data_IF_718437619096
#
_entry.id   IF_718437619096
#
_cell.length_a   1.000
_cell.length_b   1.000
_cell.length_c   1.000
_cell.angle_alpha   90.00
_cell.angle_beta   90.00
_cell.angle_gamma   90.00
#
_symmetry.space_group_name_H-M   'P 1'
#
loop_
_entity.id
_entity.type
_entity.pdbx_description
1 polymer ?
#
# COMPACT_ATOMS: atom_id res chain seq x y z
N UNK A 1 -14.88 -26.85 -4.69
CA UNK A 1 -14.66 -25.72 -4.97
C UNK A 1 -15.01 -24.39 -4.23
N UNK A 2 -16.18 -24.71 -4.11
CA UNK A 2 -17.06 -23.61 -3.15
C UNK A 2 -16.64 -23.36 -1.66
N UNK A 3 -15.99 -24.45 -1.22
CA UNK A 3 -15.98 -24.60 -0.09
C UNK A 3 -14.43 -23.75 0.09
N UNK A 4 -13.69 -24.06 -0.81
CA UNK A 4 -12.11 -23.28 -0.66
C UNK A 4 -12.67 -21.70 -0.82
N UNK A 5 -13.42 -21.08 -1.50
CA UNK A 5 -13.71 -20.07 -1.85
C UNK A 5 -14.77 -19.57 -0.62
N UNK A 6 -15.38 -19.83 0.04
CA UNK A 6 -15.98 -19.91 1.39
C UNK A 6 -14.57 -19.23 1.92
N UNK A 7 -14.03 -20.52 2.54
CA UNK A 7 -12.62 -20.11 3.47
C UNK A 7 -11.62 -19.17 2.86
N UNK A 8 -11.68 -18.52 2.03
CA UNK A 8 -10.65 -17.61 1.21
C UNK A 8 -11.13 -16.52 0.93
N UNK A 9 -12.42 -16.31 0.82
CA UNK A 9 -13.34 -15.25 0.06
C UNK A 9 -12.82 -13.91 0.67
N UNK A 10 -12.36 -13.28 1.37
CA UNK A 10 -12.02 -12.13 2.29
C UNK A 10 -10.55 -11.88 1.76
N UNK A 11 -9.71 -12.77 1.27
CA UNK A 11 -8.29 -12.47 0.29
C UNK A 11 -8.19 -13.21 -0.88
N UNK A 12 -9.49 -13.32 -1.54
CA UNK A 12 -9.82 -13.90 -2.89
C UNK A 12 -9.91 -12.50 -4.02
N UNK A 13 -8.35 -12.23 -4.35
CA UNK A 13 -8.26 -11.19 -6.05
C UNK A 13 -9.35 -11.40 -7.27
N UNK A 14 -9.67 -12.85 -7.20
CA UNK A 14 -10.71 -13.28 -8.40
C UNK A 14 -10.16 -15.02 -8.58
N UNK A 15 -11.55 -15.00 -9.31
CA UNK A 15 -11.56 -17.07 -9.43
C UNK A 15 -11.26 -16.61 -10.81
N UNK A 16 -10.22 -17.86 -11.40
CA UNK A 16 -10.01 -18.43 -12.72
C UNK A 16 -10.59 -19.78 -12.87
N UNK A 17 -11.71 -20.14 -13.28
CA UNK A 17 -12.15 -21.56 -13.24
C UNK A 17 -12.18 -22.07 -15.02
N UNK A 18 -11.79 -23.31 -14.74
CA UNK A 18 -12.40 -24.40 -16.23
C UNK A 18 -13.71 -24.42 -15.92
N UNK A 19 -14.01 -24.70 -17.54
CA UNK A 19 -15.60 -24.94 -18.08
C UNK A 19 -15.70 -26.10 -17.07
N UNK A 20 -14.96 -27.45 -17.53
CA UNK A 20 -15.10 -28.94 -16.96
C UNK A 20 -14.25 -29.38 -16.37
N UNK A 21 -15.14 -29.53 -15.25
CA UNK A 21 -14.27 -30.16 -14.01
C UNK A 21 -15.66 -31.53 -13.05
N UNK A 22 -14.98 -32.16 -12.40
CA UNK A 22 -15.84 -32.78 -11.58
C UNK A 22 -16.82 -32.08 -10.44
N UNK A 23 -17.83 -32.30 -10.38
CA UNK A 23 -18.73 -32.04 -8.51
C UNK A 23 -18.68 -32.79 -7.86
N UNK A 24 -18.01 -33.58 -7.96
CA UNK A 24 -17.85 -34.61 -7.01
C UNK A 24 -16.81 -34.82 -6.34
N UNK A 25 -16.24 -34.39 -4.75
CA UNK A 25 -15.06 -35.09 -4.71
C UNK A 25 -15.40 -36.16 -4.40
N UNK A 26 -14.07 -37.30 -5.00
CA UNK A 26 -13.97 -38.44 -5.21
C UNK A 26 -13.12 -38.61 -4.18
N UNK A 27 -13.06 -39.25 -2.75
CA UNK A 27 -12.51 -39.04 -1.60
C UNK A 27 -10.62 -39.70 -2.44
N UNK A 28 -9.62 -39.54 -2.24
CA UNK A 28 -8.55 -39.80 -2.72
C UNK A 28 -8.40 -41.57 -1.96
N UNK A 29 -9.17 -42.03 -1.58
CA UNK A 29 -9.37 -43.95 -1.07
C UNK A 29 -10.32 -44.21 -2.01
N UNK A 30 -11.41 -43.51 -2.82
CA UNK A 30 -11.89 -44.04 -3.97
C UNK A 30 -10.61 -44.53 -5.73
N UNK A 31 -10.23 -43.78 -5.13
CA UNK A 31 -8.45 -43.95 -6.57
C UNK A 31 -7.75 -44.83 -6.84
N UNK A 32 -7.66 -45.93 -5.57
CA UNK A 32 -6.43 -47.12 -5.16
C UNK A 32 -7.13 -48.23 -5.82
N UNK A 33 -8.69 -48.33 -6.10
CA UNK A 33 -8.96 -49.48 -7.12
C UNK A 33 -9.75 -49.56 -7.89
N UNK A 34 -9.95 -48.64 -8.79
CA UNK A 34 -10.20 -48.08 -9.94
C UNK A 34 -8.89 -47.60 -11.29
N UNK A 35 -8.72 -48.24 -11.92
CA UNK A 35 -8.52 -48.24 -13.19
C UNK A 35 -8.25 -46.77 -13.77
N UNK A 36 -7.89 -45.66 -13.99
CA UNK A 36 -8.30 -44.54 -14.82
C UNK A 36 -9.17 -44.17 -15.96
N UNK A 37 -10.45 -44.50 -15.32
CA UNK A 37 -11.09 -44.51 -16.29
C UNK A 37 -12.61 -43.75 -15.96
N UNK A 38 -12.51 -42.50 -16.72
CA UNK A 38 -13.17 -41.65 -16.49
C UNK A 38 -14.59 -41.29 -15.40
N UNK A 39 -13.68 -40.44 -14.60
CA UNK A 39 -14.43 -39.45 -13.78
C UNK A 39 -15.11 -38.58 -15.19
N UNK A 40 -16.40 -38.40 -15.24
CA UNK A 40 -17.27 -37.93 -15.91
C UNK A 40 -17.47 -36.27 -15.28
N UNK A 41 -16.93 -35.84 -16.30
CA UNK A 41 -16.92 -34.40 -15.75
C UNK A 41 -17.97 -33.69 -16.68
N UNK A 42 -18.31 -32.85 -15.68
CA UNK A 42 -19.85 -31.84 -15.87
C UNK A 42 -19.36 -30.89 -16.83
N UNK A 43 -19.89 -30.46 -18.08
CA UNK A 43 -20.01 -29.56 -19.18
C UNK A 43 -19.87 -28.18 -18.76
N UNK A 44 -20.81 -28.39 -17.51
CA UNK A 44 -21.57 -26.82 -17.36
C UNK A 44 -20.26 -26.27 -15.84
N UNK A 45 -19.65 -27.23 -15.12
CA UNK A 45 -19.27 -26.87 -13.52
C UNK A 45 -19.10 -25.71 -13.40
N UNK A 46 -17.96 -25.70 -14.61
CA UNK A 46 -17.48 -24.04 -14.45
C UNK A 46 -18.44 -22.99 -14.92
N UNK A 47 -19.24 -22.71 -15.16
CA UNK A 47 -20.29 -22.02 -15.26
C UNK A 47 -21.22 -21.76 -13.73
N UNK A 48 -21.27 -23.18 -13.19
CA UNK A 48 -22.20 -23.00 -12.09
C UNK A 48 -21.65 -22.74 -11.00
N UNK A 49 -20.16 -22.64 -11.19
CA UNK A 49 -19.40 -22.56 -9.96
C UNK A 49 -18.73 -20.67 -9.87
N UNK A 50 -18.84 -19.90 -11.13
CA UNK A 50 -18.88 -19.01 -10.97
C UNK A 50 -20.18 -18.16 -10.95
N UNK A 51 -21.16 -18.74 -11.38
CA UNK A 51 -22.82 -18.00 -11.08
C UNK A 51 -22.92 -18.25 -9.50
N UNK A 52 -22.50 -19.15 -8.97
CA UNK A 52 -22.73 -19.35 -7.31
C UNK A 52 -22.09 -18.13 -6.82
N UNK A 53 -20.60 -18.56 -7.11
CA UNK A 53 -19.49 -17.09 -6.61
C UNK A 53 -19.89 -15.89 -7.07
N UNK A 54 -20.17 -15.53 -8.27
CA UNK A 54 -21.50 -14.28 -8.53
C UNK A 54 -22.65 -13.82 -7.31
N UNK A 55 -23.33 -15.10 -6.85
CA UNK A 55 -24.44 -14.60 -6.25
C UNK A 55 -23.81 -14.12 -4.54
N UNK A 56 -22.77 -14.27 -4.02
CA UNK A 56 -22.03 -14.61 -3.10
C UNK A 56 -21.02 -13.14 -2.86
N UNK A 57 -20.28 -12.86 -4.48
CA UNK A 57 -19.76 -11.47 -4.58
C UNK A 57 -20.07 -10.95 -5.48
N UNK A 58 -20.78 -9.99 -6.21
CA UNK A 58 -21.20 -9.26 -6.94
C UNK A 58 -20.26 -8.57 -7.97
N UNK A 59 -19.20 -8.22 -7.21
CA UNK A 59 -17.90 -7.99 -8.11
C UNK A 59 -16.76 -8.15 -7.55
N UNK A 60 -16.74 -9.50 -7.24
CA UNK A 60 -15.22 -10.32 -7.06
C UNK A 60 -14.73 -10.85 -9.16
N UNK A 61 -13.69 -10.71 -9.67
CA UNK A 61 -13.34 -11.03 -11.18
C UNK A 61 -13.27 -12.14 -11.17
N UNK A 62 -14.53 -12.95 -12.11
CA UNK A 62 -14.83 -14.48 -12.65
C UNK A 62 -13.83 -14.30 -13.95
N UNK A 63 -13.23 -15.34 -14.00
CA UNK A 63 -12.54 -15.72 -14.97
C UNK A 63 -12.99 -17.11 -15.59
N UNK A 64 -13.44 -17.08 -16.59
CA UNK A 64 -13.53 -18.49 -17.40
C UNK A 64 -12.27 -18.75 -18.29
N UNK A 65 -11.78 -19.88 -18.24
CA UNK A 65 -10.61 -20.40 -19.22
C UNK A 65 -11.44 -21.99 -19.84
N UNK A 66 -11.02 -21.59 -21.33
CA UNK A 66 -11.26 -22.68 -21.86
C UNK A 66 -10.67 -22.79 -23.31
N UNK A 67 -10.23 -24.08 -23.73
CA UNK A 67 -9.83 -24.82 -24.98
C UNK A 67 -10.93 -24.57 -26.30
N UNK A 68 -12.13 -24.10 -25.75
CA UNK A 68 -13.53 -24.22 -26.71
C UNK A 68 -14.03 -22.79 -26.54
N UNK A 69 -13.07 -22.56 -28.26
CA UNK A 69 -13.31 -20.87 -28.25
C UNK A 69 -14.53 -20.66 -28.48
N UNK A 70 -15.98 -21.85 -28.61
CA UNK A 70 -17.30 -21.51 -28.51
C UNK A 70 -17.72 -20.55 -27.25
N UNK A 71 -17.08 -20.94 -26.69
CA UNK A 71 -17.58 -20.66 -24.92
C UNK A 71 -17.41 -19.52 -24.02
N UNK A 72 -16.74 -18.54 -25.58
CA UNK A 72 -16.43 -17.29 -24.97
C UNK A 72 -17.99 -16.19 -24.91
N UNK A 73 -18.77 -16.13 -26.38
CA UNK A 73 -19.60 -15.59 -26.26
C UNK A 73 -20.39 -15.59 -25.02
N UNK A 74 -20.80 -16.82 -24.69
CA UNK A 74 -21.97 -17.16 -23.45
C UNK A 74 -21.41 -16.86 -21.97
N UNK A 75 -19.56 -16.75 -21.74
CA UNK A 75 -19.22 -16.74 -20.64
C UNK A 75 -19.35 -14.70 -20.68
N UNK A 76 -18.79 -14.40 -21.88
CA UNK A 76 -19.33 -12.50 -21.74
C UNK A 76 -20.42 -12.19 -21.73
N UNK A 77 -21.73 -12.77 -21.81
CA UNK A 77 -22.94 -12.92 -21.95
C UNK A 77 -23.11 -12.88 -20.46
N UNK A 78 -22.93 -14.10 -19.30
CA UNK A 78 -23.03 -14.27 -18.36
C UNK A 78 -21.82 -12.62 -17.16
N UNK A 79 -21.31 -11.97 -17.79
CA UNK A 79 -20.20 -11.12 -17.30
C UNK A 79 -19.23 -12.08 -16.75
N UNK A 80 -18.88 -12.65 -17.32
CA UNK A 80 -17.54 -13.53 -16.86
C UNK A 80 -16.58 -12.89 -17.90
N UNK A 81 -14.79 -13.27 -17.39
CA UNK A 81 -14.30 -12.68 -18.49
C UNK A 81 -13.38 -13.83 -19.23
N UNK A 82 -12.99 -14.30 -20.19
CA UNK A 82 -12.98 -15.57 -21.26
C UNK A 82 -11.19 -15.21 -21.44
N UNK A 83 -10.83 -16.39 -21.42
CA UNK A 83 -9.20 -17.02 -21.53
C UNK A 83 -9.38 -17.89 -22.63
N UNK A 84 -8.82 -17.97 -23.78
CA UNK A 84 -8.58 -19.00 -25.05
C UNK A 84 -7.12 -20.00 -24.17
N UNK A 85 -7.42 -21.01 -23.50
CA UNK A 85 -5.53 -22.34 -23.29
C UNK A 85 -5.14 -22.10 -25.08
N UNK A 86 -5.56 -22.13 -26.15
CA UNK A 86 -4.94 -22.50 -27.24
C UNK A 86 -4.69 -20.84 -28.04
N UNK A 87 -4.64 -20.16 -26.80
CA UNK A 87 -4.14 -18.70 -27.01
C UNK A 87 -2.67 -18.59 -27.65
N UNK A 88 -1.98 -18.50 -28.17
CA UNK A 88 -0.78 -18.21 -28.85
C UNK A 88 0.25 -17.12 -27.68
N UNK A 89 -0.64 -16.13 -27.17
CA UNK A 89 0.04 -15.25 -26.11
C UNK A 89 -0.66 -15.47 -24.67
N UNK A 90 -1.39 -16.62 -24.44
CA UNK A 90 -1.78 -17.15 -23.37
C UNK A 90 -1.40 -15.92 -21.66
N UNK A 91 0.21 -16.15 -22.14
CA UNK A 91 0.41 -15.43 -20.82
C UNK A 91 0.46 -13.80 -20.62
N UNK A 92 0.45 -13.46 -22.36
CA UNK A 92 0.34 -11.94 -21.89
C UNK A 92 -1.22 -12.13 -21.79
N UNK A 93 -2.50 -12.49 -22.43
CA UNK A 93 -3.55 -12.70 -22.19
C UNK A 93 -4.14 -12.72 -20.51
N UNK A 94 -3.29 -13.49 -19.81
CA UNK A 94 -3.58 -13.29 -18.42
C UNK A 94 -3.06 -12.04 -17.50
N UNK A 95 -1.91 -12.11 -18.06
CA UNK A 95 -1.59 -11.02 -17.44
C UNK A 95 -2.22 -9.49 -17.54
N UNK A 96 -2.74 -9.25 -18.75
CA UNK A 96 -3.38 -8.27 -18.79
C UNK A 96 -5.29 -8.47 -18.39
N UNK A 97 -5.30 -9.57 -18.27
CA UNK A 97 -6.84 -9.82 -16.99
C UNK A 97 -6.17 -9.50 -15.84
N UNK A 98 -5.35 -9.91 -14.94
CA UNK A 98 -4.44 -10.02 -13.91
C UNK A 98 -4.49 -8.43 -13.47
N UNK A 99 -4.01 -7.98 -14.24
CA UNK A 99 -3.26 -6.04 -14.01
C UNK A 99 -4.46 -5.48 -14.13
N UNK A 100 -5.90 -5.91 -15.05
CA UNK A 100 -6.80 -4.88 -15.19
C UNK A 100 -7.80 -5.16 -13.90
N UNK A 101 -8.27 -6.76 -13.78
CA UNK A 101 -9.29 -7.02 -13.50
C UNK A 101 -9.39 -7.37 -11.25
N UNK A 102 -7.47 -7.76 -11.29
CA UNK A 102 -7.11 -8.40 -10.27
C UNK A 102 -6.45 -7.54 -9.48
N UNK A 103 -6.08 -6.07 -9.90
CA UNK A 103 -5.29 -5.35 -9.51
C UNK A 103 -4.08 -5.46 -8.70
N UNK A 104 -3.15 -5.99 -10.17
CA UNK A 104 -1.73 -6.39 -10.27
C UNK A 104 -1.35 -5.04 -10.30
N UNK A 105 -1.80 -4.15 -11.58
CA UNK A 105 -1.21 -3.30 -11.84
C UNK A 105 -0.95 -1.89 -11.26
N UNK A 106 -1.20 -0.69 -11.67
CA UNK A 106 -1.08 0.67 -11.15
C UNK A 106 -2.60 0.57 -10.90
N UNK A 107 -3.46 1.61 -9.64
CA UNK A 107 -4.60 1.92 -9.74
C UNK A 107 -5.03 3.13 -10.42
N UNK A 108 -5.67 2.41 -10.99
CA UNK A 108 -6.45 4.04 -12.10
C UNK A 108 -8.04 3.98 -11.98
N UNK A 109 -7.69 5.79 -11.50
CA UNK A 109 -9.32 5.69 -11.07
C UNK A 109 -9.66 6.37 -13.02
N UNK A 110 -10.87 5.70 -13.01
CA UNK A 110 -11.63 5.99 -13.86
C UNK A 110 -13.03 6.97 -14.08
N UNK A 111 -13.01 7.86 -14.99
CA UNK A 111 -14.58 8.36 -15.30
C UNK A 111 -15.82 7.25 -15.14
N UNK A 112 -16.75 7.88 -14.32
CA UNK A 112 -17.53 6.02 -14.45
C UNK A 112 -18.59 6.23 -15.42
N UNK A 113 -18.74 7.27 -16.19
CA UNK A 113 -19.38 7.13 -18.00
C UNK A 113 -18.64 6.84 -19.04
N UNK A 114 -17.53 7.63 -19.03
CA UNK A 114 -16.80 7.79 -20.05
C UNK A 114 -15.21 6.39 -20.32
N UNK A 115 -15.01 5.76 -19.10
CA UNK A 115 -14.23 4.99 -18.47
C UNK A 115 -12.25 5.41 -18.84
N UNK A 116 -12.69 6.41 -18.90
CA UNK A 116 -11.33 7.44 -19.43
C UNK A 116 -10.62 7.59 -17.67
N UNK A 117 -9.66 7.67 -17.89
CA UNK A 117 -8.56 7.47 -17.01
C UNK A 117 -8.52 9.27 -16.19
N UNK A 118 -8.80 9.32 -15.31
CA UNK A 118 -8.44 10.52 -14.78
C UNK A 118 -7.19 10.68 -13.63
N UNK A 119 -6.77 9.54 -13.12
CA UNK A 119 -5.39 9.74 -12.07
C UNK A 119 -4.76 7.99 -11.95
N UNK A 120 -4.08 8.26 -12.24
CA UNK A 120 -2.89 6.87 -11.79
C UNK A 120 -2.02 7.51 -10.54
N UNK A 121 -2.37 5.75 -10.01
CA UNK A 121 -1.37 6.15 -8.31
C UNK A 121 -0.86 4.25 -8.76
N UNK A 122 0.47 4.13 -8.16
CA UNK A 122 1.50 3.55 -8.12
C UNK A 122 1.68 2.53 -6.60
N UNK A 123 1.46 3.46 -5.77
CA UNK A 123 1.85 3.40 -4.12
C UNK A 123 0.72 3.78 -2.97
N UNK A 124 1.31 2.84 -2.20
CA UNK A 124 0.03 3.73 -0.95
C UNK A 124 0.42 5.30 -0.80
N UNK A 125 1.82 5.67 -0.98
CA UNK A 125 1.69 7.46 -0.46
C UNK A 125 0.97 7.99 -1.32
N UNK A 126 1.21 7.49 -2.92
CA UNK A 126 0.47 8.17 -4.18
C UNK A 126 -1.23 8.03 -3.63
N UNK A 127 -1.63 7.08 -3.26
CA UNK A 127 -2.86 6.91 -3.13
C UNK A 127 -3.00 8.20 -2.30
N UNK A 128 -2.56 8.26 -0.75
CA UNK A 128 -2.51 8.85 0.00
C UNK A 128 -2.57 10.56 -0.35
N UNK A 129 -1.50 10.72 -0.89
CA UNK A 129 -1.51 12.38 -1.16
C UNK A 129 -2.28 13.01 -2.69
N UNK A 130 -3.06 12.17 -2.93
CA UNK A 130 -3.63 12.53 -4.14
C UNK A 130 -5.44 12.19 -3.43
N UNK A 131 -5.72 11.34 -3.01
CA UNK A 131 -6.98 10.99 -2.53
C UNK A 131 -7.70 12.08 -2.37
N UNK A 132 -7.85 12.98 -2.02
CA UNK A 132 -8.81 14.32 -1.58
C UNK A 132 -8.58 15.20 -3.39
N UNK A 133 -8.18 14.80 -4.50
CA UNK A 133 -7.83 15.38 -5.63
C UNK A 133 -8.70 15.17 -6.63
N UNK A 134 -9.33 13.46 -6.37
CA UNK A 134 -9.88 12.55 -7.07
C UNK A 134 -11.38 13.22 -7.66
N UNK A 135 -12.09 13.10 -8.52
CA UNK A 135 -13.66 13.45 -8.45
C UNK A 135 -14.48 12.52 -7.83
N UNK A 136 -15.48 12.93 -7.17
CA UNK A 136 -16.50 12.34 -6.26
C UNK A 136 -17.34 11.52 -6.82
N UNK A 137 -17.52 11.26 -8.00
CA UNK A 137 -18.33 10.25 -8.92
C UNK A 137 -17.09 8.89 -9.39
N UNK A 138 -15.76 9.12 -9.17
CA UNK A 138 -14.82 8.16 -9.65
C UNK A 138 -14.49 7.83 -8.52
N UNK A 139 -14.37 8.54 -7.43
CA UNK A 139 -13.92 7.92 -5.57
C UNK A 139 -15.64 6.87 -5.77
N UNK A 140 -16.83 7.48 -5.40
CA UNK A 140 -17.53 6.57 -5.50
C UNK A 140 -17.66 5.04 -6.16
N UNK A 141 -17.65 5.25 -7.84
CA UNK A 141 -17.57 4.39 -8.64
C UNK A 141 -16.46 3.00 -8.08
N UNK A 142 -15.51 3.43 -7.63
CA UNK A 142 -14.33 2.21 -7.24
C UNK A 142 -14.45 2.04 -6.11
N UNK A 143 -14.86 2.54 -5.07
CA UNK A 143 -15.24 2.02 -3.20
C UNK A 143 -16.53 1.05 -3.54
N UNK A 144 -17.59 1.62 -4.10
CA UNK A 144 -18.76 0.80 -4.48
C UNK A 144 -18.63 -0.65 -4.36
N UNK A 145 -17.51 -0.63 -5.74
CA UNK A 145 -17.00 -1.79 -6.50
C UNK A 145 -15.96 -2.57 -5.86
N UNK A 146 -15.18 -2.39 -4.69
CA UNK A 146 -14.23 -2.56 -4.03
C UNK A 146 -12.78 -2.72 -4.54
N UNK A 147 -12.82 -2.20 -5.89
CA UNK A 147 -11.59 -1.68 -6.44
C UNK A 147 -10.61 -1.63 -5.91
N UNK A 148 -10.93 -0.23 -4.53
CA UNK A 148 -9.48 0.03 -3.88
C UNK A 148 -9.57 -1.35 -3.05
N UNK A 149 -9.94 -1.71 -2.05
CA UNK A 149 -9.52 -2.76 -1.23
C UNK A 149 -8.51 -4.29 -2.02
N UNK A 150 -9.45 -4.30 -3.24
CA UNK A 150 -8.72 -5.26 -4.32
C UNK A 150 -7.50 -4.95 -4.49
N UNK A 151 -6.97 -3.89 -5.48
CA UNK A 151 -6.13 -3.23 -5.46
C UNK A 151 -4.79 -3.19 -4.41
N UNK A 152 -5.43 -3.17 -2.88
CA UNK A 152 -4.54 -3.35 -1.74
C UNK A 152 -4.12 -4.71 -1.53
N UNK A 153 -5.24 -5.52 -1.76
CA UNK A 153 -4.66 -6.95 -1.66
C UNK A 153 -3.77 -7.47 -2.26
N UNK A 154 -3.91 -7.28 -3.94
CA UNK A 154 -3.23 -7.33 -4.83
C UNK A 154 -1.48 -7.09 -4.55
N UNK A 155 -1.25 -6.38 -3.53
CA UNK A 155 -0.06 -5.84 -3.23
C UNK A 155 0.04 -6.68 -1.22
N UNK A 156 -0.49 -7.45 -0.77
CA UNK A 156 -0.50 -8.05 0.18
C UNK A 156 -0.55 -7.01 1.48
N UNK A 157 -1.22 -6.26 1.18
CA UNK A 157 -1.71 -4.98 2.43
C UNK A 157 -3.12 -5.43 2.96
N UNK A 158 -3.24 -6.40 3.53
CA UNK A 158 -4.34 -7.56 3.98
C UNK A 158 -5.06 -6.62 4.98
N UNK A 159 -4.91 -5.80 6.32
CA UNK A 159 -5.10 -5.40 7.05
C UNK A 159 -5.99 -4.59 6.37
N UNK A 160 -5.73 -3.33 5.68
CA UNK A 160 -6.28 -2.17 4.86
C UNK A 160 -7.35 -2.70 4.03
N UNK A 161 -7.01 -3.47 3.21
CA UNK A 161 -7.60 -4.19 2.34
C UNK A 161 -8.84 -4.49 3.20
N UNK A 162 -9.10 -5.52 4.01
CA UNK A 162 -10.24 -6.52 4.85
C UNK A 162 -11.10 -5.39 5.35
N UNK A 163 -10.34 -4.13 6.20
CA UNK A 163 -10.80 -3.12 6.83
C UNK A 163 -11.95 -2.70 5.68
N UNK A 164 -11.36 -2.19 4.43
CA UNK A 164 -12.14 -1.21 3.87
C UNK A 164 -13.39 -2.00 2.87
N UNK A 165 -12.74 -3.27 2.68
CA UNK A 165 -13.71 -4.27 2.11
C UNK A 165 -15.40 -4.45 3.02
N UNK A 166 -15.25 -4.52 3.89
CA UNK A 166 -16.20 -4.74 5.44
C UNK A 166 -16.76 -3.21 5.56
N UNK A 167 -16.13 -2.14 4.63
CA UNK A 167 -17.17 -0.62 5.52
C UNK A 167 -17.90 -0.73 4.44
N UNK A 168 -19.52 0.03 4.93
CA UNK A 168 -20.65 -0.20 4.19
C UNK A 168 -21.10 1.19 3.79
N UNK A 169 -20.03 1.45 2.30
CA UNK A 169 -20.02 2.56 1.83
C UNK A 169 -21.42 2.67 1.36
N UNK A 170 -22.44 2.66 1.12
CA UNK A 170 -23.75 2.89 0.77
C UNK A 170 -24.62 3.61 2.36
N UNK A 171 -23.66 3.11 3.32
CA UNK A 171 -24.74 4.19 4.43
C UNK A 171 -24.22 5.21 4.83
N UNK A 172 -23.18 5.63 4.43
CA UNK A 172 -22.44 6.86 4.11
C UNK A 172 -23.05 8.21 3.06
N UNK A 173 -23.49 8.69 3.92
CA UNK A 173 -23.83 9.80 2.39
C UNK A 173 -22.85 10.76 2.21
N UNK A 174 -21.80 10.91 2.62
CA UNK A 174 -20.48 12.10 2.33
C UNK A 174 -19.76 11.43 1.63
N UNK A 175 -19.11 12.01 0.52
CA UNK A 175 -18.24 11.47 -0.20
C UNK A 175 -16.62 11.88 0.11
N UNK A 176 -16.91 12.47 1.69
CA UNK A 176 -15.62 13.36 1.99
C UNK A 176 -14.65 12.45 2.81
N UNK A 177 -16.27 11.85 3.91
CA UNK A 177 -16.05 10.68 5.01
C UNK A 177 -15.54 8.90 4.46
N UNK A 178 -15.69 9.38 3.08
CA UNK A 178 -14.86 7.80 2.38
C UNK A 178 -14.03 8.00 2.58
N UNK A 179 -13.75 9.22 1.89
CA UNK A 179 -12.27 9.72 1.41
C UNK A 179 -11.14 9.54 2.73
N UNK A 180 -11.94 10.12 4.04
CA UNK A 180 -11.15 10.31 5.24
C UNK A 180 -10.91 9.18 5.72
N UNK A 181 -12.07 8.18 6.02
CA UNK A 181 -12.11 6.53 6.43
C UNK A 181 -10.66 5.72 5.29
N UNK A 182 -10.52 5.75 4.49
CA UNK A 182 -9.86 5.01 3.42
C UNK A 182 -8.15 5.74 3.73
N UNK A 183 -7.71 7.34 4.01
CA UNK A 183 -6.80 8.10 4.43
C UNK A 183 -6.28 7.44 5.41
N UNK A 184 -7.12 7.77 6.36
CA UNK A 184 -6.97 7.47 7.80
C UNK A 184 -6.04 6.09 8.09
N UNK A 185 -7.06 4.98 7.68
CA UNK A 185 -6.83 3.58 7.41
C UNK A 185 -5.39 3.30 6.82
N UNK A 186 -4.82 4.07 5.18
CA UNK A 186 -3.48 3.82 4.81
C UNK A 186 -2.17 4.89 6.03
N UNK A 187 -3.15 5.65 6.23
CA UNK A 187 -1.73 6.31 7.83
C UNK A 187 -1.51 5.78 8.50
N UNK A 188 -2.90 5.11 9.38
CA UNK A 188 -2.61 4.44 10.53
C UNK A 188 -1.45 3.10 10.23
N UNK A 189 -2.04 1.82 9.16
CA UNK A 189 -1.10 1.42 7.70
C UNK A 189 0.50 1.88 7.71
N UNK A 190 0.83 2.51 7.03
CA UNK A 190 2.16 3.26 7.04
C UNK A 190 2.92 3.38 8.35
N UNK A 191 1.83 4.26 9.35
CA UNK A 191 2.92 4.32 10.76
C UNK A 191 3.44 3.03 11.30
N UNK A 192 2.35 1.53 11.47
CA UNK A 192 2.71 0.69 11.81
C UNK A 192 3.79 -0.17 11.41
N UNK A 193 3.83 0.07 9.83
CA UNK A 193 5.28 -0.33 9.06
C UNK A 193 6.26 0.07 9.25
N UNK A 194 5.90 1.63 9.68
CA UNK A 194 7.50 2.22 9.91
C UNK A 194 7.95 2.19 11.57
N UNK A 195 7.51 1.24 12.04
CA UNK A 195 7.60 1.30 13.83
C UNK A 195 9.13 0.44 13.60
N UNK A 196 9.89 1.66 14.52
CA UNK A 196 11.42 1.29 14.04
C UNK A 196 12.59 1.47 13.16
N UNK A 197 11.28 2.17 11.96
CA UNK A 197 12.58 2.74 10.99
C UNK A 197 12.63 3.96 10.83
N UNK A 198 14.18 4.45 11.27
CA UNK A 198 14.42 5.48 10.94
C UNK A 198 14.65 6.28 9.00
N UNK A 199 13.43 6.20 8.50
CA UNK A 199 14.03 6.95 6.88
C UNK A 199 15.03 7.58 6.86
N UNK A 200 15.77 7.55 6.00
CA UNK A 200 16.71 8.43 5.43
C UNK A 200 15.75 9.58 4.58
N UNK A 201 16.25 10.82 4.50
CA UNK A 201 15.55 11.65 4.08
C UNK A 201 15.60 11.84 2.96
N UNK A 202 15.22 12.10 2.21
CA UNK A 202 14.82 12.16 0.56
C UNK A 202 13.63 13.42 0.22
N UNK A 203 14.54 14.58 -0.56
CA UNK A 203 13.66 15.50 -0.86
C UNK A 203 12.65 14.55 -2.05
N UNK A 204 12.57 14.27 -3.01
CA UNK A 204 11.67 13.88 -3.88
C UNK A 204 10.48 12.81 -3.14
N UNK A 205 11.11 12.00 -2.13
CA UNK A 205 10.27 10.74 -1.89
C UNK A 205 9.69 11.39 -0.28
N UNK A 206 10.07 12.55 0.17
CA UNK A 206 9.31 13.05 1.29
C UNK A 206 8.20 12.61 1.48
N UNK A 207 7.98 12.00 2.45
CA UNK A 207 6.27 11.81 3.02
C UNK A 207 6.45 12.85 4.58
N UNK A 208 5.49 13.94 4.29
CA UNK A 208 5.06 14.79 5.53
C UNK A 208 4.79 13.57 6.35
N UNK A 209 4.09 12.94 6.55
CA UNK A 209 4.19 11.89 7.40
C UNK A 209 4.62 11.39 8.29
N UNK A 210 5.61 11.21 7.71
CA UNK A 210 7.01 10.37 8.31
C UNK A 210 7.06 11.46 9.30
N UNK A 211 7.16 10.64 10.56
CA UNK A 211 7.48 11.37 12.26
C UNK A 211 8.77 11.44 12.32
N UNK A 212 10.04 10.70 12.03
CA UNK A 212 11.26 10.44 12.03
C UNK A 212 11.93 10.10 10.82
N UNK A 213 12.74 11.00 10.84
CA UNK A 213 13.70 10.48 9.77
C UNK A 213 15.05 11.36 9.59
N UNK A 214 16.71 10.55 8.84
CA UNK A 214 17.87 11.12 8.93
C UNK A 214 18.32 11.73 8.02
N UNK A 215 19.25 12.89 7.97
CA UNK A 215 20.19 13.68 6.98
C UNK A 215 21.32 13.44 7.33
N UNK A 216 21.74 12.33 6.14
CA UNK A 216 23.28 11.45 6.28
C UNK A 216 22.85 10.56 6.79
N UNK A 217 24.26 9.53 6.20
CA UNK A 217 24.39 8.16 6.14
C UNK A 217 25.41 7.70 7.69
N UNK A 218 26.19 8.59 8.22
CA UNK A 218 26.69 8.17 9.54
C UNK A 218 25.74 7.92 10.32
N UNK A 219 26.39 8.12 11.95
CA UNK A 219 25.52 7.49 13.28
C UNK A 219 24.56 8.88 13.62
N UNK A 220 23.37 8.41 14.19
CA UNK A 220 22.38 9.28 14.57
C UNK A 220 23.13 10.24 16.17
N UNK A 221 24.00 9.24 16.46
CA UNK A 221 24.53 10.04 17.95
C UNK A 221 23.56 9.56 19.33
N UNK A 222 23.93 9.66 20.42
CA UNK A 222 22.87 9.35 21.32
C UNK A 222 21.27 9.89 21.46
N UNK A 223 21.35 11.04 21.32
CA UNK A 223 20.13 11.59 21.19
C UNK A 223 19.37 11.11 20.51
N UNK A 224 19.57 11.42 19.27
CA UNK A 224 18.81 10.70 17.78
C UNK A 224 18.53 9.30 18.36
N UNK A 225 19.25 8.10 18.84
CA UNK A 225 19.17 6.63 18.91
C UNK A 225 18.12 6.59 19.93
N UNK A 226 17.81 7.51 21.66
CA UNK A 226 16.84 7.70 22.25
C UNK A 226 15.62 8.16 21.68
N UNK A 227 15.73 9.00 21.12
CA UNK A 227 14.66 9.72 20.30
C UNK A 227 13.77 8.38 19.78
N UNK A 228 14.35 8.00 18.36
CA UNK A 228 14.31 6.69 18.00
C UNK A 228 13.57 5.40 18.64
N UNK A 229 14.42 5.12 19.61
CA UNK A 229 13.69 3.72 20.85
C UNK A 229 12.44 4.39 21.62
N UNK A 230 12.77 5.50 21.88
CA UNK A 230 11.18 6.05 22.37
C UNK A 230 9.84 5.99 21.41
N UNK A 231 10.18 6.60 20.38
CA UNK A 231 9.24 6.54 19.26
C UNK A 231 8.31 4.73 18.91
N UNK A 232 9.43 4.08 18.88
CA UNK A 232 9.50 3.04 19.18
C UNK A 232 8.50 2.50 20.15
N UNK A 233 8.81 2.69 21.33
CA UNK A 233 8.13 2.03 22.73
C UNK A 233 6.50 2.37 22.34
N UNK A 234 6.20 4.00 22.51
CA UNK A 234 5.22 4.50 22.37
C UNK A 234 4.55 4.04 21.37
N UNK A 235 4.87 3.41 20.28
CA UNK A 235 3.95 3.02 19.12
C UNK A 235 3.71 1.60 19.38
N UNK A 236 4.89 0.88 20.22
CA UNK A 236 3.92 -0.63 20.66
C UNK A 236 3.79 -0.68 21.42
N UNK A 237 2.93 0.01 22.70
CA UNK A 237 2.50 0.24 23.66
C UNK A 237 0.77 1.27 23.76
N UNK A 238 -0.15 0.44 22.67
CA UNK A 238 -1.22 1.25 22.95
C UNK A 238 -2.09 2.00 24.12
N UNK A 239 -1.75 1.30 24.85
CA UNK A 239 -2.14 2.49 26.87
C UNK A 239 -1.58 3.48 26.87
N UNK A 240 -0.78 4.15 25.91
CA UNK A 240 -0.12 5.56 25.86
C UNK A 240 -1.13 6.46 25.19
N UNK A 241 -2.32 5.63 24.38
CA UNK A 241 -3.49 6.32 23.88
C UNK A 241 -5.10 6.52 24.54
N UNK A 242 -4.53 5.79 26.22
CA UNK A 242 -5.66 5.69 26.83
C UNK A 242 -6.12 6.40 27.87
N UNK A 243 -5.51 8.03 27.60
CA UNK A 243 -5.46 9.35 28.65
C UNK A 243 -6.43 10.01 27.56
N UNK A 244 -7.65 10.60 28.22
CA UNK A 244 -8.37 11.00 27.36
C UNK A 244 -8.21 12.66 27.32
N UNK A 245 -8.26 13.23 26.27
CA UNK A 245 -7.77 14.48 25.92
C UNK A 245 -5.89 14.68 25.87
N UNK A 246 -4.79 13.15 25.81
CA UNK A 246 -3.83 13.68 26.25
C UNK A 246 -3.38 12.67 24.93
N UNK A 247 -2.30 13.25 24.43
CA UNK A 247 -1.44 12.58 23.31
C UNK A 247 -0.27 12.00 23.40
N UNK A 248 -0.05 10.91 23.71
CA UNK A 248 1.66 10.70 24.14
C UNK A 248 2.26 10.58 22.58
N UNK A 249 3.22 11.07 21.84
CA UNK A 249 3.82 11.49 20.94
C UNK A 249 5.50 11.87 21.23
N UNK A 250 6.24 11.75 20.48
CA UNK A 250 7.44 12.29 19.92
C UNK A 250 7.02 13.31 19.05
N UNK A 251 7.64 14.77 18.75
CA UNK A 251 7.46 15.56 17.47
C UNK A 251 8.22 14.57 16.68
N UNK A 252 7.79 15.25 15.67
CA UNK A 252 8.37 15.38 14.11
C UNK A 252 9.58 15.87 14.49
N UNK A 253 10.58 14.63 14.03
CA UNK A 253 11.98 14.42 14.10
C UNK A 253 12.83 14.29 12.59
N UNK A 254 14.07 15.20 12.45
CA UNK A 254 14.66 15.21 11.59
C UNK A 254 15.83 14.76 12.50
N UNK A 255 16.93 14.02 12.29
CA UNK A 255 18.46 14.20 12.95
C UNK A 255 19.33 14.31 11.81
N UNK A 256 20.34 15.21 12.21
CA UNK A 256 21.58 15.10 11.95
C UNK A 256 22.55 14.00 12.09
N UNK A 257 22.81 12.92 10.59
CA UNK A 257 24.24 12.20 10.97
C UNK A 257 25.28 12.71 11.35
N UNK A 258 26.06 12.20 12.01
CA UNK A 258 27.46 12.48 12.27
C UNK A 258 28.54 12.91 11.12
N UNK A 259 27.89 12.71 10.11
CA UNK A 259 28.62 12.50 8.80
C UNK A 259 28.55 13.80 8.20
N UNK A 260 27.24 14.61 8.56
CA UNK A 260 27.18 15.92 7.96
C UNK A 260 27.91 16.81 8.91
N UNK A 261 27.98 16.56 10.20
CA UNK A 261 28.92 17.14 11.09
C UNK A 261 30.43 17.00 10.89
N UNK A 262 30.76 16.42 10.36
CA UNK A 262 32.02 15.99 9.90
C UNK A 262 32.25 16.71 8.54
N UNK A 263 31.00 16.70 7.89
CA UNK A 263 31.36 17.74 6.34
C UNK A 263 31.29 19.39 7.17
N UNK A 264 30.42 20.02 8.03
CA UNK A 264 30.50 20.82 8.39
C UNK A 264 32.03 21.46 8.83
N UNK A 265 32.55 20.53 9.82
CA UNK A 265 33.95 20.45 10.29
C UNK A 265 35.20 20.62 9.51
N UNK A 266 34.60 20.25 8.25
CA UNK A 266 36.13 19.56 7.73
C UNK A 266 36.09 21.33 6.15
N UNK A 267 35.15 21.41 5.48
CA UNK A 267 34.12 22.42 4.52
C UNK A 267 34.80 23.64 5.39
N UNK A 268 35.06 24.17 6.73
CA UNK A 268 35.18 25.35 7.25
C UNK A 268 36.05 25.14 8.01
N UNK A 269 37.42 24.24 7.78
CA UNK A 269 38.53 23.98 8.41
C UNK A 269 38.38 24.40 10.17
N UNK A 270 37.50 23.85 10.70
CA UNK A 270 37.43 24.02 12.18
C UNK A 270 37.84 23.24 13.00
N UNK A 271 38.47 21.69 13.15
CA UNK A 271 39.02 20.99 13.59
C UNK A 271 40.67 21.73 14.51
N UNK A 272 41.17 22.55 13.34
CA UNK A 272 42.07 22.82 14.45
C UNK A 272 42.22 23.90 15.51
N UNK A 273 40.80 24.73 15.15
CA UNK A 273 40.71 25.93 16.21
C UNK A 273 39.70 25.46 17.52
N UNK A 274 38.88 23.97 17.04
CA UNK A 274 38.14 23.51 17.95
C UNK A 274 38.73 22.78 18.95
N UNK A 275 40.16 22.26 18.78
CA UNK A 275 41.10 21.41 19.56
C UNK A 275 41.63 22.29 20.19
N UNK A 276 42.16 23.80 19.84
CA UNK A 276 42.77 24.82 20.24
C UNK A 276 42.47 25.41 21.76
N UNK A 277 43.65 25.55 22.33
CA UNK A 277 43.58 26.32 23.85
C UNK A 277 42.86 27.65 23.65
N UNK A 278 42.27 28.04 22.48
CA UNK A 278 42.01 29.64 22.69
C UNK A 278 40.36 29.71 23.45
N UNK A 279 40.10 31.15 23.78
CA UNK A 279 38.66 31.43 24.57
C UNK A 279 37.62 30.69 24.02
N UNK A 280 36.40 30.20 24.51
CA UNK A 280 35.07 30.19 23.97
C UNK A 280 34.71 30.69 22.76
N UNK A 281 34.67 32.17 23.21
CA UNK A 281 34.34 33.38 22.57
C UNK A 281 34.66 32.88 20.97
N UNK A 282 36.15 32.96 21.29
CA UNK A 282 36.62 32.67 20.04
C UNK A 282 36.17 31.46 19.08
N UNK A 283 36.46 30.04 19.37
CA UNK A 283 35.97 29.08 19.03
C UNK A 283 34.52 29.79 18.37
N UNK A 284 33.66 29.85 19.49
CA UNK A 284 32.25 30.27 18.81
C UNK A 284 32.23 31.36 18.10
N UNK A 285 33.55 32.18 17.47
CA UNK A 285 32.69 32.82 16.75
C UNK A 285 33.32 32.01 15.21
N UNK A 286 34.12 31.04 14.93
CA UNK A 286 34.24 30.85 14.25
C UNK A 286 33.14 29.74 13.97
N UNK A 287 32.55 28.88 14.81
CA UNK A 287 31.79 28.10 14.46
C UNK A 287 30.59 28.92 13.73
N UNK A 288 29.84 30.02 14.37
CA UNK A 288 28.84 30.44 13.62
C UNK A 288 29.44 31.53 12.54
N UNK A 289 30.58 31.26 11.80
CA UNK A 289 30.75 32.13 10.48
C UNK A 289 30.74 30.82 9.61
N UNK A 290 30.65 29.49 9.91
CA UNK A 290 30.85 28.39 8.91
C UNK A 290 29.65 28.07 7.97
N UNK A 291 29.75 27.32 7.03
CA UNK A 291 28.64 27.40 6.25
C UNK A 291 27.86 26.02 6.48
N UNK A 292 26.70 25.94 6.30
CA UNK A 292 26.57 24.38 6.21
C UNK A 292 26.85 23.48 4.74
N UNK A 293 27.04 22.70 4.56
CA UNK A 293 27.24 22.09 3.46
C UNK A 293 25.74 22.16 2.52
N UNK A 294 26.03 22.82 1.69
CA UNK A 294 25.03 23.17 0.37
C UNK A 294 24.03 22.07 -0.17
N UNK A 295 24.42 20.56 0.15
CA UNK A 295 23.64 19.45 -0.28
C UNK A 295 22.72 19.37 1.22
N UNK A 296 22.70 19.90 2.21
CA UNK A 296 21.51 19.72 2.77
C UNK A 296 21.00 20.54 3.13
N UNK A 297 21.23 22.23 2.76
CA UNK A 297 20.34 23.11 3.08
C UNK A 297 18.73 23.26 2.50
N UNK A 298 18.62 21.88 1.30
CA UNK A 298 17.53 21.95 0.47
C UNK A 298 16.37 20.92 1.31
N UNK A 299 17.32 20.15 1.74
CA UNK A 299 16.77 18.85 2.87
C UNK A 299 16.17 19.17 4.21
N UNK A 300 16.99 20.72 4.54
CA UNK A 300 16.16 21.96 5.55
C UNK A 300 15.02 22.24 5.30
N UNK A 301 14.92 22.93 4.03
CA UNK A 301 14.61 23.82 3.44
C UNK A 301 12.84 22.91 3.33
N UNK A 302 13.26 22.04 2.73
CA UNK A 302 11.96 21.04 2.48
C UNK A 302 11.15 20.40 4.21
N UNK A 303 11.99 19.96 4.88
CA UNK A 303 11.46 19.39 6.28
C UNK A 303 10.83 20.86 6.82
N UNK A 304 11.44 22.36 6.90
CA UNK A 304 10.84 23.28 7.72
C UNK A 304 9.26 23.41 6.89
N UNK A 305 9.55 23.19 5.24
CA UNK A 305 8.22 24.17 4.87
C UNK A 305 7.26 22.98 5.22
N UNK A 306 7.30 21.66 5.54
CA UNK A 306 6.55 20.29 5.63
C UNK A 306 6.22 20.36 7.38
N UNK A 307 6.68 21.09 8.34
CA UNK A 307 6.60 21.34 9.63
C UNK A 307 6.09 23.06 10.04
N UNK A 308 4.67 22.50 9.73
CA UNK A 308 3.84 23.92 10.24
C UNK A 308 3.53 24.21 12.14
N UNK A 309 4.74 24.28 12.56
CA UNK A 309 4.68 24.03 13.84
C UNK A 309 6.32 24.82 14.40
N UNK A 310 6.36 25.38 15.49
CA UNK A 310 7.89 25.80 16.30
C UNK A 310 8.73 24.46 16.32
N UNK A 311 9.48 24.97 15.87
CA UNK A 311 11.21 23.64 15.96
C UNK A 311 12.03 23.84 16.90
N UNK A 312 12.03 22.72 17.50
CA UNK A 312 13.19 22.82 18.78
C UNK A 312 14.49 22.44 17.95
N UNK A 313 15.84 23.12 18.61
CA UNK A 313 17.34 22.52 17.85
C UNK A 313 17.88 21.84 19.01
#
# INVERSE_FOLDING_TARGET
>A
AMLIYERYKNNCLGVISDVRFPIKSTRQSDIVGAGASSVEKDPEAGFKLLEAIRKEDEYVPLIMESSESSKRERAEAEGFKFVDKNSKVLSLDLRHLLEEHMGFGDFIFRNPKTHEEIMRVRSLKELQDNIFKIPSDSMLYHISRNHISRWLCARAIFPVSNFLKHVTWHQLQDVEAHRQIIFDAIVQYRHMKNIGVVAVFDRDKFDRYAHFARIGEGSLGGKGRGLAFLDNVIKLHPEFDNFDGVKVQIPKTVVLCTDVFDQFMEQNNLYDIALSDAPDEEILAHFLRGQLPDSYIDDFFTFFEATHSPIAI
#
